data_IF_967296127143
#
_entry.id   IF_967296127143
#
_cell.length_a   1.000
_cell.length_b   1.000
_cell.length_c   1.000
_cell.angle_alpha   90.00
_cell.angle_beta   90.00
_cell.angle_gamma   90.00
#
_symmetry.space_group_name_H-M   'P 1'
#
loop_
_entity.id
_entity.type
_entity.pdbx_description
1 polymer ?
#
# COMPACT_ATOMS: atom_id res chain seq x y z
N UNK A 1 33.53 6.97 5.18
CA UNK A 1 31.30 7.34 5.45
C UNK A 1 31.33 7.46 3.98
N UNK A 2 30.31 6.45 3.38
CA UNK A 2 29.84 6.59 1.75
C UNK A 2 28.35 7.38 2.33
N UNK A 3 28.69 8.27 1.12
CA UNK A 3 27.41 9.16 0.80
C UNK A 3 26.75 8.85 -0.26
N UNK A 4 25.05 8.48 0.00
CA UNK A 4 24.04 8.16 -1.10
C UNK A 4 23.74 9.38 -1.53
N UNK A 5 23.58 9.94 -2.56
CA UNK A 5 22.54 10.18 -3.74
C UNK A 5 21.07 9.78 -3.92
N UNK A 6 20.10 10.02 -3.30
CA UNK A 6 18.56 9.46 -3.75
C UNK A 6 18.63 10.34 -5.05
N UNK A 7 18.27 10.04 -5.96
CA UNK A 7 17.71 10.51 -7.44
C UNK A 7 16.31 9.77 -7.60
N UNK A 8 15.13 10.84 -8.11
CA UNK A 8 14.34 10.52 -8.37
C UNK A 8 13.72 9.85 -10.07
N UNK A 9 13.26 9.29 -10.25
CA UNK A 9 12.89 8.90 -11.81
C UNK A 9 11.96 7.68 -11.70
N UNK A 10 11.77 7.86 -12.89
CA UNK A 10 10.56 6.61 -13.79
C UNK A 10 11.21 5.45 -14.19
N UNK A 11 11.17 4.13 -14.19
CA UNK A 11 11.59 2.93 -15.17
C UNK A 11 10.48 3.34 -15.92
N UNK A 12 11.11 3.17 -17.29
CA UNK A 12 10.70 3.13 -18.61
C UNK A 12 11.34 1.61 -18.98
N UNK A 13 10.39 0.88 -19.72
CA UNK A 13 10.69 -0.63 -19.95
C UNK A 13 11.73 -1.17 -18.93
N UNK A 14 11.99 -2.60 -19.49
CA UNK A 14 12.65 -3.45 -18.33
C UNK A 14 14.14 -2.55 -17.30
N UNK A 15 14.57 -1.92 -18.32
CA UNK A 15 16.11 -1.35 -17.82
C UNK A 15 16.66 -0.17 -18.11
N UNK A 16 15.68 0.48 -18.57
CA UNK A 16 15.76 2.08 -18.79
C UNK A 16 15.40 2.90 -17.65
N UNK A 17 15.89 3.82 -16.83
CA UNK A 17 15.39 4.88 -16.14
C UNK A 17 15.77 6.24 -16.48
N UNK A 18 14.58 7.01 -16.44
CA UNK A 18 14.43 8.02 -16.46
C UNK A 18 15.20 9.27 -15.73
N UNK A 19 15.52 9.87 -15.22
CA UNK A 19 15.75 11.07 -14.13
C UNK A 19 15.07 12.28 -14.70
N UNK A 20 14.41 12.64 -13.65
CA UNK A 20 13.58 14.08 -13.38
C UNK A 20 14.43 14.92 -13.43
N UNK A 21 15.78 14.82 -13.17
CA UNK A 21 16.38 16.06 -12.89
C UNK A 21 18.09 15.33 -13.79
N UNK A 22 18.65 16.02 -14.56
CA UNK A 22 20.08 15.50 -14.89
C UNK A 22 21.39 15.73 -13.58
N UNK A 23 21.55 14.67 -13.63
CA UNK A 23 22.75 14.53 -12.78
C UNK A 23 24.07 15.61 -13.52
N UNK A 24 24.75 16.33 -13.22
CA UNK A 24 25.52 17.61 -13.84
C UNK A 24 27.04 16.92 -13.61
N UNK A 25 27.13 16.31 -11.94
CA UNK A 25 28.19 16.13 -11.55
C UNK A 25 28.82 14.61 -10.99
N UNK A 26 28.19 13.53 -11.50
CA UNK A 26 28.61 12.14 -11.01
C UNK A 26 28.65 11.14 -12.53
N UNK A 27 29.87 11.08 -12.95
CA UNK A 27 29.57 9.54 -13.38
C UNK A 27 30.23 8.71 -12.22
N UNK A 28 29.39 7.34 -12.72
CA UNK A 28 30.07 6.00 -11.99
C UNK A 28 28.73 5.17 -12.26
N UNK A 29 29.07 4.00 -11.57
CA UNK A 29 28.18 2.84 -11.66
C UNK A 29 27.00 3.27 -10.75
N UNK A 30 25.91 2.94 -10.38
CA UNK A 30 24.67 3.16 -9.85
C UNK A 30 23.86 1.79 -9.17
N UNK A 31 23.25 2.08 -7.69
CA UNK A 31 22.90 0.56 -7.63
C UNK A 31 21.45 1.29 -7.52
N UNK A 32 20.24 0.45 -8.23
CA UNK A 32 18.69 1.05 -8.63
C UNK A 32 17.92 0.00 -7.55
N UNK A 33 17.44 0.94 -6.61
CA UNK A 33 16.59 0.20 -5.77
C UNK A 33 15.24 0.36 -6.18
N UNK A 34 14.77 -0.75 -6.75
CA UNK A 34 12.84 -0.35 -6.95
C UNK A 34 12.06 -0.83 -6.07
N UNK A 35 11.00 -0.09 -5.79
CA UNK A 35 10.18 -0.81 -4.77
C UNK A 35 8.42 -0.56 -5.61
N UNK A 36 8.49 -1.81 -5.47
CA UNK A 36 7.18 -1.87 -5.90
C UNK A 36 6.30 -1.97 -5.01
N UNK A 37 5.14 -1.10 -4.99
CA UNK A 37 3.89 -1.46 -3.73
C UNK A 37 3.47 -3.19 -3.77
N UNK A 38 3.63 -3.10 -2.12
CA UNK A 38 3.38 -4.47 -1.88
C UNK A 38 1.56 -4.64 -2.40
N UNK A 39 2.08 -5.76 -3.44
CA UNK A 39 0.68 -6.14 -4.01
C UNK A 39 -0.28 -6.02 -3.40
N UNK A 40 -1.49 -5.19 -3.10
CA UNK A 40 -2.45 -4.85 -2.02
C UNK A 40 -3.12 -6.30 -2.15
N UNK A 41 -3.13 -6.87 -0.74
CA UNK A 41 -3.00 -8.12 -0.07
C UNK A 41 -4.08 -8.85 -0.83
N UNK A 42 -4.27 -9.45 -1.94
CA UNK A 42 -4.59 -10.59 -2.84
C UNK A 42 -4.88 -11.22 -2.38
N UNK A 43 -6.23 -11.99 -1.72
CA UNK A 43 -6.62 -12.99 -1.16
C UNK A 43 -6.91 -13.88 -2.33
N UNK A 44 -6.09 -14.80 -3.15
CA UNK A 44 -6.38 -15.61 -4.31
C UNK A 44 -6.17 -14.32 -5.57
N UNK A 45 -5.51 -13.37 -5.47
CA UNK A 45 -5.33 -12.75 -6.92
C UNK A 45 -6.61 -12.21 -7.49
N UNK A 46 -7.33 -11.80 -6.57
CA UNK A 46 -9.11 -11.28 -6.34
C UNK A 46 -8.83 -9.80 -5.39
N UNK A 47 -9.31 -8.54 -5.93
CA UNK A 47 -9.36 -7.19 -5.03
C UNK A 47 -10.42 -7.50 -3.81
N UNK A 48 -9.73 -7.17 -2.76
CA UNK A 48 -10.90 -7.47 -1.64
C UNK A 48 -11.69 -6.94 -1.65
N UNK A 49 -11.82 -5.68 -2.16
CA UNK A 49 -13.24 -4.60 -2.53
C UNK A 49 -13.78 -5.25 -3.55
N UNK A 50 -13.62 -6.24 -4.50
CA UNK A 50 -14.34 -6.71 -5.55
C UNK A 50 -15.11 -7.82 -4.80
N UNK A 51 -14.35 -8.34 -4.07
CA UNK A 51 -14.98 -9.52 -3.15
C UNK A 51 -16.00 -9.13 -2.29
N UNK A 52 -15.84 -8.08 -1.36
CA UNK A 52 -16.83 -7.21 -0.66
C UNK A 52 -18.17 -6.94 -1.23
N UNK A 53 -17.72 -6.41 -2.64
CA UNK A 53 -18.68 -5.82 -3.43
C UNK A 53 -19.96 -7.24 -3.71
N UNK A 54 -19.17 -8.21 -3.83
CA UNK A 54 -20.21 -9.74 -4.84
C UNK A 54 -20.95 -9.97 -3.17
N UNK A 55 -20.44 -9.84 -1.74
CA UNK A 55 -21.46 -10.00 -0.90
C UNK A 55 -22.82 -9.38 -0.75
N UNK A 56 -23.87 -10.76 -0.08
CA UNK A 56 -25.08 -10.45 -0.08
C UNK A 56 -25.17 -9.13 0.53
N UNK A 57 -26.15 -8.06 0.65
CA UNK A 57 -26.32 -7.25 1.57
C UNK A 57 -26.54 -7.67 3.09
N UNK A 58 -25.96 -7.30 4.10
CA UNK A 58 -25.91 -7.52 5.53
C UNK A 58 -27.12 -7.05 5.92
N UNK A 59 -28.04 -8.60 6.46
CA UNK A 59 -29.06 -8.31 7.10
C UNK A 59 -29.02 -7.46 8.48
N UNK A 60 -28.27 -6.86 9.08
CA UNK A 60 -28.37 -6.58 10.03
C UNK A 60 -28.57 -5.13 10.30
N UNK A 61 -29.83 -4.78 11.25
CA UNK A 61 -30.06 -3.00 11.05
C UNK A 61 -28.91 -2.60 11.83
N UNK A 62 -29.04 -0.59 11.24
CA UNK A 62 -28.47 -0.11 12.55
C UNK A 62 -28.39 -0.05 13.66
N UNK A 63 -29.75 -0.41 14.58
CA UNK A 63 -29.69 -1.20 16.11
C UNK A 63 -28.72 -2.03 16.44
N UNK A 64 -28.86 -3.08 15.50
CA UNK A 64 -27.81 -4.54 16.22
C UNK A 64 -26.81 -3.65 15.65
N UNK A 65 -26.02 -2.86 15.27
CA UNK A 65 -24.32 -2.70 15.15
C UNK A 65 -24.16 -1.63 16.01
N UNK A 66 -25.54 -0.77 16.33
CA UNK A 66 -24.61 0.09 17.16
C UNK A 66 -24.91 -1.03 18.85
N UNK A 67 -25.67 -1.35 19.01
CA UNK A 67 -25.54 -2.32 20.41
C UNK A 67 -24.23 -3.14 20.27
N UNK A 68 -23.86 -3.87 18.89
CA UNK A 68 -22.15 -4.25 18.94
C UNK A 68 -21.40 -3.50 19.39
N UNK A 69 -21.66 -2.47 18.52
CA UNK A 69 -20.27 -1.28 18.94
C UNK A 69 -19.96 -0.62 20.69
N UNK A 70 -21.08 -0.87 20.99
CA UNK A 70 -21.18 -0.34 22.56
C UNK A 70 -20.87 -1.38 23.26
N UNK A 71 -21.68 -2.73 23.66
CA UNK A 71 -20.68 -4.14 24.19
C UNK A 71 -19.19 -4.09 23.84
N UNK A 72 -18.69 -4.00 22.42
CA UNK A 72 -17.41 -3.88 22.20
C UNK A 72 -16.13 -2.85 23.19
N UNK A 73 -17.18 -1.81 23.01
CA UNK A 73 -16.01 -0.63 23.89
C UNK A 73 -15.93 -0.69 25.21
N UNK A 74 -17.44 -1.09 25.58
CA UNK A 74 -17.49 -1.42 27.27
C UNK A 74 -16.06 -2.64 27.23
N UNK A 75 -16.50 -3.62 26.53
CA UNK A 75 -15.11 -4.46 26.90
C UNK A 75 -13.63 -4.46 26.89
N UNK A 76 -13.19 -3.27 26.06
CA UNK A 76 -11.73 -2.65 25.86
C UNK A 76 -11.41 -1.61 26.68
N UNK A 77 -12.54 -1.12 27.97
CA UNK A 77 -12.14 -0.78 29.12
C UNK A 77 -12.38 -1.11 30.24
N UNK A 78 -11.89 -2.94 30.14
CA UNK A 78 -12.25 -3.83 31.47
C UNK A 78 -10.77 -4.10 32.03
N UNK A 79 -9.21 -3.98 30.87
CA UNK A 79 -8.28 -4.05 30.96
C UNK A 79 -7.04 -3.02 31.70
#
# INVERSE_FOLDING_TARGET
MERALVVKGRLIGPKNVELDEPLSQTSGEVEVVIRLPAEGTTVDGDDIFDIVADLAPGTRTKEDIDRQIRANRESWGDR
#
